data_IF_615738185335
#
_entry.id   IF_615738185335
#
_cell.length_a   1.000
_cell.length_b   1.000
_cell.length_c   1.000
_cell.angle_alpha   90.00
_cell.angle_beta   90.00
_cell.angle_gamma   90.00
#
_symmetry.space_group_name_H-M   'P 1'
#
loop_
_entity.id
_entity.type
_entity.pdbx_description
1 polymer ?
#
# COMPACT_ATOMS: atom_id res chain seq x y z
N UNK A 1 1.97 -3.60 33.64
CA UNK A 1 0.36 -3.30 33.23
C UNK A 1 -0.92 -4.31 33.17
N UNK A 2 -1.42 -3.98 33.47
CA UNK A 2 -2.91 -5.43 33.35
C UNK A 2 -4.03 -4.64 32.30
N UNK A 3 -4.19 -5.22 31.32
CA UNK A 3 -5.23 -4.95 30.20
C UNK A 3 -6.57 -5.37 30.57
N UNK A 4 -7.52 -4.28 30.55
CA UNK A 4 -9.48 -4.71 31.43
C UNK A 4 -9.28 -5.36 30.43
N UNK A 5 -10.52 -6.06 30.76
CA UNK A 5 -11.75 -6.96 29.85
C UNK A 5 -12.33 -5.91 29.14
N UNK A 6 -12.41 -4.81 28.83
CA UNK A 6 -13.42 -4.08 27.94
C UNK A 6 -12.23 -3.72 26.55
N UNK A 7 -10.81 -3.66 27.43
CA UNK A 7 -10.50 -3.26 26.57
C UNK A 7 -10.01 -3.82 25.63
N UNK A 8 -9.51 -5.56 26.07
CA UNK A 8 -9.21 -6.50 24.99
C UNK A 8 -10.48 -6.55 24.13
N UNK A 9 -11.66 -6.74 24.58
CA UNK A 9 -12.83 -6.71 23.84
C UNK A 9 -12.97 -5.40 22.41
N UNK A 10 -12.67 -4.88 22.97
CA UNK A 10 -12.58 -3.68 22.31
C UNK A 10 -11.79 -3.71 21.25
N UNK A 11 -10.21 -4.36 21.48
CA UNK A 11 -9.43 -4.83 20.40
C UNK A 11 -9.73 -5.87 19.31
N UNK A 12 -10.09 -6.60 20.25
CA UNK A 12 -11.49 -8.05 18.69
C UNK A 12 -12.43 -7.12 18.37
N UNK A 13 -12.77 -6.37 18.36
CA UNK A 13 -13.61 -5.78 17.70
C UNK A 13 -13.29 -4.68 16.88
N UNK A 14 -12.81 -4.21 16.49
CA UNK A 14 -11.62 -3.17 15.55
C UNK A 14 -11.02 -4.44 14.96
N UNK A 15 -10.19 -5.03 15.64
CA UNK A 15 -8.95 -6.16 14.60
C UNK A 15 -10.15 -7.43 13.76
N UNK A 16 -10.91 -8.08 14.09
CA UNK A 16 -11.43 -8.83 13.52
C UNK A 16 -11.90 -9.07 12.26
N UNK A 17 -12.62 -7.53 12.07
CA UNK A 17 -13.13 -7.30 11.05
C UNK A 17 -11.85 -7.46 9.62
N UNK A 18 -10.57 -6.17 10.21
CA UNK A 18 -9.29 -6.36 9.57
C UNK A 18 -8.61 -7.87 9.25
N UNK A 19 -8.80 -8.42 10.11
CA UNK A 19 -7.86 -9.54 9.57
C UNK A 19 -8.87 -10.90 8.96
N UNK A 20 -9.83 -10.53 8.75
CA UNK A 20 -11.14 -11.35 8.41
C UNK A 20 -10.79 -11.03 6.62
N UNK A 21 -10.97 -9.71 6.87
CA UNK A 21 -10.78 -8.75 5.08
C UNK A 21 -9.18 -9.29 4.32
N UNK A 22 -8.07 -9.00 5.10
CA UNK A 22 -7.03 -9.56 4.97
C UNK A 22 -6.79 -11.12 4.72
N UNK A 23 -7.39 -11.77 5.14
CA UNK A 23 -7.66 -13.63 4.76
C UNK A 23 -8.47 -13.89 3.86
N UNK A 24 -9.13 -13.43 3.67
CA UNK A 24 -10.45 -13.06 2.55
C UNK A 24 -9.49 -12.66 1.10
N UNK A 25 -8.72 -11.82 1.19
CA UNK A 25 -8.10 -11.05 0.02
C UNK A 25 -6.53 -12.61 -0.46
N UNK A 26 -6.00 -12.82 0.79
CA UNK A 26 -4.87 -13.91 0.53
C UNK A 26 -5.47 -15.10 0.05
N UNK A 27 -6.54 -15.40 0.56
CA UNK A 27 -7.82 -16.60 -0.50
C UNK A 27 -7.82 -16.67 -1.81
N UNK A 28 -7.99 -15.56 -2.10
CA UNK A 28 -8.28 -14.90 -3.61
C UNK A 28 -7.14 -14.52 -3.78
N UNK A 29 -5.91 -14.26 -4.39
CA UNK A 29 -5.10 -13.81 -4.57
C UNK A 29 -4.47 -15.64 -4.78
N UNK A 30 -3.95 -16.34 -4.02
CA UNK A 30 -3.77 -17.59 -3.74
C UNK A 30 -4.21 -18.54 -5.06
N UNK A 31 -6.15 -18.46 -4.62
CA UNK A 31 -6.29 -19.05 -5.80
C UNK A 31 -6.36 -18.14 -7.19
N UNK A 32 -6.07 -17.11 -7.39
CA UNK A 32 -5.92 -16.14 -8.43
C UNK A 32 -4.44 -16.23 -9.27
N UNK A 33 -3.09 -17.07 -8.43
CA UNK A 33 -2.35 -17.44 -9.18
C UNK A 33 -0.95 -16.67 -8.59
N UNK A 34 -1.39 -16.45 -7.41
CA UNK A 34 -0.34 -15.84 -6.26
C UNK A 34 0.22 -17.01 -4.89
N UNK A 35 0.23 -17.80 -5.23
CA UNK A 35 0.24 -18.91 -4.30
C UNK A 35 1.11 -18.92 -3.16
N UNK A 36 2.14 -18.29 -3.34
CA UNK A 36 3.19 -17.64 -2.30
C UNK A 36 2.79 -16.34 -1.45
N UNK A 37 1.62 -15.93 -1.82
CA UNK A 37 1.19 -14.81 -1.11
C UNK A 37 1.48 -15.44 0.79
N UNK A 38 1.73 -14.07 1.67
CA UNK A 38 1.81 -14.50 2.95
C UNK A 38 1.07 -13.59 3.60
N UNK A 39 0.28 -13.78 5.02
CA UNK A 39 -0.37 -12.70 5.64
C UNK A 39 0.56 -12.45 6.86
N UNK A 40 1.09 -11.34 7.42
CA UNK A 40 1.69 -11.13 8.94
C UNK A 40 0.87 -10.02 9.93
N UNK A 41 2.27 -9.66 10.61
CA UNK A 41 1.38 -8.80 11.60
C UNK A 41 2.42 -7.72 12.04
N UNK A 42 2.49 -6.77 11.49
CA UNK A 42 4.22 -5.83 11.56
C UNK A 42 3.24 -4.11 12.10
N UNK A 43 4.18 -3.72 13.07
CA UNK A 43 3.84 -2.75 14.12
C UNK A 43 4.97 -1.45 13.16
N UNK A 44 4.82 -0.35 13.89
CA UNK A 44 5.77 0.75 13.48
C UNK A 44 5.52 1.64 12.25
N UNK A 45 4.64 1.62 11.70
CA UNK A 45 3.71 2.21 10.29
C UNK A 45 3.86 3.60 10.71
N UNK A 46 3.98 4.16 10.12
CA UNK A 46 3.73 6.22 10.13
C UNK A 46 2.61 6.05 9.46
N UNK A 47 1.30 6.99 9.88
CA UNK A 47 0.61 7.73 9.33
C UNK A 47 0.08 8.55 9.86
N UNK A 48 -0.27 9.74 9.75
CA UNK A 48 -0.15 11.22 9.32
C UNK A 48 -1.31 11.15 10.28
N UNK A 49 -1.11 11.56 11.60
CA UNK A 49 -2.64 12.47 12.67
C UNK A 49 -2.83 13.36 12.58
N UNK A 50 -3.82 14.12 13.18
CA UNK A 50 -5.22 14.77 13.01
C UNK A 50 -4.42 16.65 12.83
N UNK A 51 -3.14 16.63 13.45
CA UNK A 51 -2.48 17.82 12.79
C UNK A 51 -1.54 17.85 11.29
N UNK A 52 -1.57 17.09 10.66
CA UNK A 52 -1.17 16.10 9.49
C UNK A 52 0.35 15.97 9.56
N UNK A 53 1.29 15.80 10.25
CA UNK A 53 2.17 14.82 10.93
C UNK A 53 2.31 13.79 11.15
N UNK A 54 3.26 13.27 10.78
CA UNK A 54 3.69 11.95 10.25
C UNK A 54 4.00 11.24 11.68
N UNK A 55 3.29 10.61 12.51
CA UNK A 55 3.52 9.56 13.50
C UNK A 55 3.37 8.24 13.85
N UNK A 56 4.21 7.62 14.47
CA UNK A 56 4.40 6.16 14.07
C UNK A 56 3.30 5.04 15.23
N UNK A 57 2.65 4.47 14.72
CA UNK A 57 1.65 3.86 15.21
C UNK A 57 2.13 2.43 15.35
N UNK A 58 1.76 2.12 17.25
CA UNK A 58 2.97 0.83 18.02
C UNK A 58 1.64 -0.73 17.69
N UNK A 59 0.90 -0.32 17.65
CA UNK A 59 -0.11 -1.23 17.53
C UNK A 59 0.16 -1.84 15.93
N UNK A 60 0.00 -3.23 15.98
CA UNK A 60 0.40 -4.29 14.94
C UNK A 60 -0.73 -4.21 13.54
N UNK A 61 -0.31 -4.00 12.58
CA UNK A 61 -1.50 -4.41 11.49
C UNK A 61 -1.61 -5.30 10.32
N UNK A 62 -2.65 -6.01 10.07
CA UNK A 62 -2.26 -7.34 8.72
C UNK A 62 -1.62 -6.91 7.61
N UNK A 63 -0.42 -7.31 7.30
CA UNK A 63 0.37 -6.80 6.07
C UNK A 63 0.25 -8.32 5.21
N UNK A 64 -0.19 -8.59 3.63
CA UNK A 64 -0.60 -9.24 3.24
C UNK A 64 1.07 -9.15 1.95
N UNK A 65 1.89 -10.22 2.06
CA UNK A 65 3.11 -9.87 0.64
C UNK A 65 2.80 -10.83 -0.25
N UNK A 66 2.68 -10.31 -1.38
CA UNK A 66 2.70 -10.44 -2.72
C UNK A 66 4.18 -10.64 -3.59
N UNK A 67 4.64 -11.55 -3.41
CA UNK A 67 6.16 -11.58 -3.49
C UNK A 67 6.62 -11.29 -4.92
N UNK A 68 7.70 -10.16 -5.00
CA UNK A 68 8.14 -9.56 -6.23
C UNK A 68 6.89 -8.77 -6.66
N UNK A 69 6.00 -8.47 -6.21
CA UNK A 69 4.64 -7.60 -6.73
C UNK A 69 4.82 -6.00 -5.41
N UNK A 70 3.62 -6.50 -4.61
CA UNK A 70 3.50 -5.62 -3.48
C UNK A 70 3.36 -6.13 -2.49
N UNK A 71 3.41 -5.26 -1.25
CA UNK A 71 2.69 -5.35 0.07
C UNK A 71 1.32 -4.67 0.24
N UNK A 72 0.27 -5.31 0.99
CA UNK A 72 -1.15 -4.95 0.80
C UNK A 72 -0.70 -4.71 2.86
N UNK A 73 -1.27 -3.61 3.09
CA UNK A 73 -1.43 -2.47 4.64
C UNK A 73 -3.06 -2.83 4.47
N UNK A 74 -3.57 -3.03 5.99
CA UNK A 74 -5.23 -3.00 5.86
C UNK A 74 -4.54 -2.38 7.22
N UNK A 75 -5.10 -0.92 7.19
CA UNK A 75 -5.07 0.62 7.79
C UNK A 75 -6.71 0.24 8.26
N UNK A 76 -6.71 0.93 9.71
CA UNK A 76 -8.07 0.70 10.44
C UNK A 76 -8.95 1.76 9.51
N UNK A 77 -8.56 2.87 8.74
CA UNK A 77 -9.00 3.59 7.70
C UNK A 77 -9.11 3.90 6.55
N UNK A 78 -8.14 3.24 6.02
CA UNK A 78 -7.78 2.40 4.69
C UNK A 78 -7.42 1.25 4.19
N UNK A 79 -6.94 0.80 2.83
CA UNK A 79 -5.91 -0.29 2.78
C UNK A 79 -4.96 0.45 1.72
N UNK A 80 -3.62 0.08 2.25
CA UNK A 80 -2.58 0.63 1.08
C UNK A 80 -1.69 -0.29 0.62
N UNK A 81 -1.45 -0.06 -0.92
CA UNK A 81 -0.66 -0.90 -1.80
C UNK A 81 0.19 0.09 -2.00
N UNK A 82 1.46 -1.11 -1.93
CA UNK A 82 2.88 -0.52 -1.94
C UNK A 82 3.33 -1.49 -2.82
N UNK A 83 4.17 -0.80 -4.17
CA UNK A 83 4.62 -2.06 -5.08
C UNK A 83 5.72 -0.66 -5.51
N UNK A 84 6.48 -1.29 -6.73
CA UNK A 84 7.42 -0.65 -7.19
C UNK A 84 7.55 -0.21 -8.61
N UNK A 85 8.39 0.58 -9.27
CA UNK A 85 8.75 0.98 -10.92
C UNK A 85 10.24 1.03 -10.89
N UNK A 86 10.68 0.46 -11.69
CA UNK A 86 12.42 0.83 -12.22
C UNK A 86 12.09 2.70 -12.86
N UNK A 87 13.34 3.17 -12.39
CA UNK A 87 12.65 4.63 -12.88
C UNK A 87 12.90 4.75 -14.33
N UNK A 88 13.29 3.95 -14.86
CA UNK A 88 13.03 4.26 -16.50
C UNK A 88 11.96 3.79 -17.09
N UNK A 89 11.12 3.02 -15.91
CA UNK A 89 9.72 2.27 -16.68
C UNK A 89 8.83 3.80 -16.10
N UNK A 90 8.99 4.15 -14.92
CA UNK A 90 8.16 5.16 -14.42
C UNK A 90 8.36 6.42 -15.02
N UNK A 91 9.54 7.03 -16.07
CA UNK A 91 10.01 7.91 -16.70
C UNK A 91 9.04 7.98 -17.74
N UNK A 92 8.86 6.50 -18.80
CA UNK A 92 8.22 6.10 -19.41
C UNK A 92 6.55 6.52 -19.47
N UNK A 93 6.07 5.62 -18.20
CA UNK A 93 5.13 5.56 -17.40
C UNK A 93 3.82 6.05 -18.15
N UNK A 94 3.04 5.48 -18.11
CA UNK A 94 1.27 5.85 -18.69
C UNK A 94 0.40 6.36 -17.46
N UNK A 95 0.61 7.83 -16.72
CA UNK A 95 0.05 7.63 -15.80
C UNK A 95 -2.02 7.65 -15.97
N UNK A 96 -2.10 7.70 -17.10
CA UNK A 96 -3.40 7.59 -17.46
C UNK A 96 -4.06 6.48 -17.22
N UNK A 97 -3.23 5.00 -17.34
CA UNK A 97 -3.42 3.81 -16.60
C UNK A 97 -3.89 3.85 -15.17
N UNK A 98 -3.46 4.60 -14.64
CA UNK A 98 -3.92 5.10 -12.69
C UNK A 98 -5.01 5.95 -12.63
N UNK A 99 -5.95 6.30 -13.76
CA UNK A 99 -7.15 7.48 -13.47
C UNK A 99 -7.57 7.26 -12.07
N UNK A 100 -8.39 7.64 -11.53
CA UNK A 100 -8.82 6.88 -10.58
C UNK A 100 -8.40 6.69 -9.17
N UNK A 101 -7.07 6.33 -9.62
CA UNK A 101 -6.70 5.62 -7.76
C UNK A 101 -5.87 6.44 -7.48
N UNK A 102 -5.88 6.89 -5.87
CA UNK A 102 -5.37 7.65 -5.23
C UNK A 102 -3.92 7.42 -4.83
N UNK A 103 -2.83 7.23 -5.11
CA UNK A 103 -1.51 7.18 -4.99
C UNK A 103 -0.52 8.22 -4.65
N UNK A 104 0.41 8.17 -4.08
CA UNK A 104 1.80 8.65 -3.76
C UNK A 104 3.48 7.99 -4.07
N UNK A 105 3.73 8.88 -4.70
CA UNK A 105 4.80 8.34 -5.49
C UNK A 105 6.23 8.73 -4.70
N UNK A 106 7.82 7.63 -4.27
CA UNK A 106 8.23 8.45 -2.98
C UNK A 106 9.64 7.81 -3.80
N UNK A 107 11.11 8.16 -3.15
CA UNK A 107 11.69 7.07 -3.52
C UNK A 107 12.23 6.20 -2.75
N UNK A 108 13.29 5.21 -2.96
CA UNK A 108 13.39 3.54 -2.25
C UNK A 108 14.24 3.32 -1.68
N UNK A 109 15.31 4.08 -1.81
CA UNK A 109 16.34 4.38 -1.07
C UNK A 109 16.70 5.66 -0.51
N UNK A 110 15.79 6.68 -0.74
CA UNK A 110 15.60 7.83 0.21
C UNK A 110 14.21 7.69 0.40
N UNK A 111 13.28 7.07 1.29
CA UNK A 111 12.24 6.98 1.91
C UNK A 111 11.36 8.57 2.01
N UNK A 112 12.47 9.43 2.19
CA UNK A 112 12.02 11.00 2.35
C UNK A 112 11.63 12.07 1.02
N UNK A 113 12.49 11.24 0.16
CA UNK A 113 12.12 11.47 -1.02
C UNK A 113 10.63 11.68 -2.06
N UNK A 114 9.82 12.65 -1.23
CA UNK A 114 8.72 12.86 -2.11
C UNK A 114 8.32 13.59 -3.50
N UNK A 115 8.22 12.53 -4.20
CA UNK A 115 8.09 13.19 -5.89
C UNK A 115 6.41 13.88 -6.39
N UNK A 116 5.43 13.08 -5.42
CA UNK A 116 4.08 13.80 -5.59
C UNK A 116 3.20 12.80 -5.74
N UNK A 117 2.09 13.03 -5.43
CA UNK A 117 0.52 12.22 -5.97
C UNK A 117 -0.16 12.33 -7.03
N UNK A 118 -1.35 11.60 -6.88
CA UNK A 118 -2.24 11.39 -7.83
C UNK A 118 -2.84 13.24 -8.34
N UNK A 119 -2.69 14.03 -7.68
CA UNK A 119 -2.95 16.07 -8.06
C UNK A 119 -1.90 16.23 -8.83
N UNK A 120 -0.43 15.70 -9.04
CA UNK A 120 0.40 16.35 -9.25
C UNK A 120 0.62 16.34 -11.31
N UNK A 121 0.54 17.30 -11.94
CA UNK A 121 0.72 16.72 -13.16
C UNK A 121 2.05 15.83 -13.62
N UNK A 122 1.39 14.89 -14.39
CA UNK A 122 2.28 13.90 -14.82
C UNK A 122 3.73 14.60 -15.37
N UNK A 123 4.24 15.42 -16.46
CA UNK A 123 5.12 16.06 -16.66
C UNK A 123 5.79 16.52 -15.09
N UNK A 124 5.12 16.67 -14.51
CA UNK A 124 6.12 17.02 -12.86
C UNK A 124 6.71 16.39 -12.23
N UNK A 125 5.74 15.04 -12.23
CA UNK A 125 6.11 13.85 -11.13
C UNK A 125 7.58 13.15 -12.16
N UNK A 126 7.30 12.99 -13.50
CA UNK A 126 8.07 12.76 -14.01
C UNK A 126 9.66 13.70 -14.02
N UNK A 127 9.42 15.15 -13.98
CA UNK A 127 10.73 15.95 -14.15
C UNK A 127 11.06 15.65 -12.39
N UNK A 128 10.39 15.41 -11.27
CA UNK A 128 11.22 15.14 -9.75
C UNK A 128 11.78 13.63 -9.96
N UNK A 129 11.04 12.49 -10.50
CA UNK A 129 11.74 11.48 -10.64
C UNK A 129 12.93 11.66 -11.42
N UNK A 130 13.36 11.95 -12.24
CA UNK A 130 14.39 12.35 -13.33
C UNK A 130 15.28 12.95 -13.05
N UNK A 131 15.27 14.08 -11.92
CA UNK A 131 16.15 14.97 -10.94
C UNK A 131 16.80 13.87 -10.00
N UNK A 132 15.93 12.57 -9.40
CA UNK A 132 16.57 11.83 -8.21
C UNK A 132 17.87 10.85 -8.66
N UNK A 133 18.38 10.32 -7.97
CA UNK A 133 19.20 9.31 -8.21
C UNK A 133 18.65 7.53 -7.97
N UNK A 134 17.51 7.68 -8.18
CA UNK A 134 17.12 6.68 -7.42
C UNK A 134 16.89 5.25 -8.56
N UNK A 135 17.04 4.13 -8.12
CA UNK A 135 17.01 2.98 -9.61
C UNK A 135 15.65 2.76 -9.76
N UNK A 136 14.98 2.95 -9.03
CA UNK A 136 13.59 2.51 -8.60
C UNK A 136 12.98 3.47 -7.72
N UNK A 137 11.50 3.41 -8.12
CA UNK A 137 10.12 4.26 -7.35
C UNK A 137 9.17 3.36 -6.52
N UNK A 138 8.82 3.85 -5.25
CA UNK A 138 7.59 3.48 -4.52
C UNK A 138 6.57 4.14 -5.73
N UNK A 139 5.53 3.09 -5.15
CA UNK A 139 4.15 3.49 -5.26
C UNK A 139 3.03 3.29 -4.77
N UNK A 140 2.82 4.25 -2.75
CA UNK A 140 1.99 3.53 -2.07
C UNK A 140 -0.03 4.00 -2.98
N UNK A 141 -0.54 2.86 -2.81
CA UNK A 141 -2.37 3.40 -3.92
C UNK A 141 -3.11 3.29 -2.57
N UNK A 142 -4.31 4.06 -2.58
CA UNK A 142 -4.66 4.18 -1.26
C UNK A 142 -6.06 4.12 -1.68
N UNK A 143 -6.86 2.96 -1.02
CA UNK A 143 -8.35 2.61 -1.38
C UNK A 143 -9.09 2.56 -0.28
N UNK A 144 -10.60 3.36 -0.18
CA UNK A 144 -11.01 3.37 1.16
C UNK A 144 -11.72 1.94 1.90
N UNK A 145 -12.07 1.79 3.06
CA UNK A 145 -12.26 0.76 3.59
C UNK A 145 -14.03 -0.21 3.02
N UNK A 146 -14.35 0.69 2.16
CA UNK A 146 -15.52 -0.27 1.19
C UNK A 146 -15.15 -0.61 0.40
N UNK A 147 -13.75 -0.85 -0.52
CA UNK A 147 -13.40 -1.29 -1.50
C UNK A 147 -13.83 -2.74 -1.37
N UNK A 148 -13.73 -3.44 -2.38
CA UNK A 148 -14.69 -4.91 -2.28
C UNK A 148 -12.75 -5.90 -2.38
N UNK A 149 -12.92 -6.82 -1.56
CA UNK A 149 -11.75 -7.85 -2.11
C UNK A 149 -11.27 -8.37 -3.52
N UNK A 150 -12.48 -8.53 -4.35
CA UNK A 150 -12.41 -8.45 -5.74
C UNK A 150 -11.90 -7.59 -6.32
N UNK A 151 -12.14 -6.09 -6.10
CA UNK A 151 -11.37 -4.81 -6.23
C UNK A 151 -10.09 -4.80 -6.02
N UNK A 152 -9.57 -5.25 -5.08
CA UNK A 152 -8.06 -5.13 -4.64
C UNK A 152 -7.44 -6.45 -5.23
N UNK A 153 -8.10 -7.41 -5.50
CA UNK A 153 -7.27 -8.62 -6.01
C UNK A 153 -7.12 -8.30 -7.90
N UNK A 154 -8.56 -7.40 -8.39
CA UNK A 154 -8.28 -6.95 -9.50
C UNK A 154 -6.89 -6.29 -9.83
N UNK A 155 -7.21 -5.08 -8.78
CA UNK A 155 -5.87 -3.92 -8.88
C UNK A 155 -4.22 -4.93 -8.83
N UNK A 156 -3.95 -5.63 -8.26
CA UNK A 156 -2.95 -6.43 -7.84
C UNK A 156 -2.77 -7.25 -9.00
N UNK A 157 -3.22 -7.82 -9.98
CA UNK A 157 -3.26 -8.33 -10.97
C UNK A 157 -2.95 -7.42 -12.04
N UNK A 158 -3.64 -6.02 -11.96
CA UNK A 158 -3.30 -5.35 -12.81
C UNK A 158 -1.84 -4.42 -12.95
N UNK A 159 -1.26 -4.28 -11.21
CA UNK A 159 0.56 -4.31 -11.40
C UNK A 159 1.04 -4.73 -12.44
N UNK A 160 1.55 -6.19 -12.55
CA UNK A 160 2.37 -7.17 -13.44
C UNK A 160 2.19 -6.11 -14.81
N UNK A 161 1.04 -6.03 -15.39
CA UNK A 161 0.43 -5.64 -16.88
C UNK A 161 1.32 -4.04 -16.55
N UNK A 162 1.21 -3.04 -16.12
CA UNK A 162 1.79 -2.19 -16.03
C UNK A 162 3.20 -2.07 -15.68
N UNK A 163 4.13 -3.02 -15.79
CA UNK A 163 5.36 -3.42 -15.12
C UNK A 163 5.79 -2.79 -13.76
N UNK A 164 4.89 -2.78 -12.59
CA UNK A 164 5.41 -2.82 -11.12
C UNK A 164 5.98 -4.46 -10.72
N UNK A 165 6.38 -4.00 -9.64
CA UNK A 165 7.39 -4.96 -9.08
C UNK A 165 7.21 -4.66 -7.66
N UNK A 166 8.18 -5.57 -6.96
CA UNK A 166 8.88 -4.94 -5.58
C UNK A 166 10.06 -5.75 -5.29
#
# INVERSE_FOLDING_TARGET
>A
MSMDLDMKERLNDLYRPLVERARQLLKMLRASGYPDATLGFYNGHYAKNDDGAYAMEWFPIPVLSVPALCDVEFAFDHFGITTKLKRANALAFDFGLLDGHRYQVYGVADYLSDFGDETCPAADLRKAISNSTETEVAYSFEFVMETTSQTLCDFIQFLPLCGFHY
#
